data_IF_834113366929
#
_entry.id   IF_834113366929
#
_cell.length_a   1.000
_cell.length_b   1.000
_cell.length_c   1.000
_cell.angle_alpha   90.00
_cell.angle_beta   90.00
_cell.angle_gamma   90.00
#
_symmetry.space_group_name_H-M   'P 1'
#
loop_
_entity.id
_entity.type
_entity.pdbx_description
1 polymer ?
#
# COMPACT_ATOMS: atom_id res chain seq x y z
N UNK A 1 -2.12 -4.11 3.58
CA UNK A 1 -2.84 -3.76 2.04
C UNK A 1 -3.91 -2.41 2.29
N UNK A 2 -2.93 -1.20 1.27
CA UNK A 2 -3.62 -0.51 1.61
C UNK A 2 -3.84 0.15 0.24
N UNK A 3 -5.36 0.62 -0.25
CA UNK A 3 -6.22 0.46 -1.58
C UNK A 3 -6.91 -0.64 -1.30
N UNK A 4 -7.07 -1.71 -0.28
CA UNK A 4 -8.03 -2.60 -0.53
C UNK A 4 -9.28 -2.45 -0.98
N UNK A 5 -10.00 -3.11 -1.64
CA UNK A 5 -11.33 -2.82 -2.00
C UNK A 5 -12.08 -4.26 -2.44
N UNK A 6 -13.42 -4.07 -2.63
CA UNK A 6 -14.47 -5.68 -3.04
C UNK A 6 -14.72 -5.12 -4.18
N UNK A 7 -14.43 -3.68 -4.93
CA UNK A 7 -14.89 -3.71 -6.09
C UNK A 7 -14.32 -5.01 -7.35
N UNK A 8 -15.32 -5.61 -7.83
CA UNK A 8 -14.21 -6.42 -9.14
C UNK A 8 -13.98 -5.54 -10.35
N UNK A 9 -12.46 -6.59 -10.36
CA UNK A 9 -11.86 -5.96 -11.52
C UNK A 9 -10.57 -5.01 -10.94
N UNK A 10 -10.52 -4.33 -9.66
CA UNK A 10 -9.77 -3.48 -9.03
C UNK A 10 -8.21 -4.62 -8.57
N UNK A 11 -7.65 -3.80 -8.95
CA UNK A 11 -6.39 -4.88 -8.63
C UNK A 11 -6.19 -5.01 -7.11
N UNK A 12 -6.25 -4.16 -6.53
CA UNK A 12 -6.30 -3.87 -4.77
C UNK A 12 -7.52 -5.02 -4.42
N UNK A 13 -8.20 -5.58 -4.95
CA UNK A 13 -9.41 -6.76 -4.93
C UNK A 13 -8.72 -7.94 -4.93
N UNK A 14 -7.95 -8.04 -6.55
CA UNK A 14 -7.40 -9.41 -6.73
C UNK A 14 -6.09 -9.75 -5.58
N UNK A 15 -5.63 -8.58 -5.82
CA UNK A 15 -4.31 -8.87 -4.49
C UNK A 15 -5.09 -9.78 -3.76
N UNK A 16 -5.68 -9.05 -2.51
CA UNK A 16 -6.39 -9.17 -1.12
C UNK A 16 -6.90 -10.75 -1.53
N UNK A 17 -7.79 -10.81 -2.37
CA UNK A 17 -8.58 -11.85 -2.97
C UNK A 17 -7.22 -13.44 -2.81
N UNK A 18 -6.82 -13.37 -3.88
CA UNK A 18 -5.44 -14.04 -3.64
C UNK A 18 -4.62 -14.55 -2.39
N UNK A 19 -4.20 -13.29 -2.01
CA UNK A 19 -3.82 -13.54 -0.43
C UNK A 19 -4.47 -14.47 0.44
N UNK A 20 -5.88 -14.63 0.35
CA UNK A 20 -6.58 -15.02 1.12
C UNK A 20 -7.30 -16.49 0.45
N UNK A 21 -6.91 -16.67 -0.80
CA UNK A 21 -7.28 -17.98 -1.39
C UNK A 21 -6.31 -18.63 -1.58
N UNK A 22 -4.87 -18.18 -1.53
CA UNK A 22 -3.72 -19.22 -1.45
C UNK A 22 -3.09 -19.71 -0.10
N UNK A 23 -4.05 -19.22 0.70
CA UNK A 23 -3.93 -19.84 2.12
C UNK A 23 -2.73 -19.33 2.94
N UNK A 24 -2.68 -17.70 2.31
CA UNK A 24 -1.27 -17.15 3.34
C UNK A 24 -1.61 -17.05 4.97
N UNK A 25 -0.53 -17.84 5.50
CA UNK A 25 -0.76 -18.23 7.46
C UNK A 25 0.00 -17.07 8.14
N UNK A 26 -0.18 -15.52 7.54
CA UNK A 26 0.23 -14.65 8.38
C UNK A 26 -1.24 -13.75 8.26
N UNK A 27 -1.11 -12.58 9.33
CA UNK A 27 -2.40 -11.73 9.34
C UNK A 27 -2.22 -10.57 7.91
N UNK A 28 -3.33 -10.15 7.68
CA UNK A 28 -3.91 -9.48 6.39
C UNK A 28 -4.57 -8.13 6.94
N UNK A 29 -3.98 -7.12 6.69
CA UNK A 29 -5.02 -5.67 7.34
C UNK A 29 -5.18 -4.86 5.90
N UNK A 30 -6.66 -4.93 5.51
CA UNK A 30 -7.35 -4.17 4.59
C UNK A 30 -7.18 -2.46 4.91
N UNK A 31 -6.51 -1.92 3.95
CA UNK A 31 -6.88 -0.52 4.54
C UNK A 31 -7.20 0.15 3.52
N UNK A 32 -8.56 0.55 3.92
CA UNK A 32 -9.48 1.80 2.69
C UNK A 32 -10.06 3.06 3.85
N UNK A 33 -10.45 4.28 3.40
CA UNK A 33 -10.35 5.06 4.03
C UNK A 33 -12.11 5.16 4.59
N UNK A 34 -13.14 4.68 3.36
CA UNK A 34 -14.70 4.41 3.16
C UNK A 34 -14.83 3.08 3.56
N UNK A 35 -14.32 2.28 3.84
CA UNK A 35 -14.82 0.63 3.89
C UNK A 35 -14.48 0.26 5.38
N UNK A 36 -15.58 -0.49 6.11
CA UNK A 36 -15.47 -1.10 7.33
C UNK A 36 -14.88 -2.68 7.30
N UNK A 37 -15.39 -2.83 6.51
CA UNK A 37 -15.14 -4.52 5.97
C UNK A 37 -14.51 -4.85 4.63
N UNK A 38 -13.76 -5.35 4.52
CA UNK A 38 -13.40 -6.06 2.79
C UNK A 38 -13.30 -7.78 3.00
N UNK A 39 -13.84 -8.56 2.09
CA UNK A 39 -13.71 -9.76 2.14
C UNK A 39 -13.85 -10.71 3.59
N UNK A 40 -14.61 -9.92 3.88
CA UNK A 40 -15.21 -10.31 5.51
C UNK A 40 -14.13 -10.03 6.47
N UNK A 41 -13.18 -8.91 6.42
CA UNK A 41 -11.89 -8.85 6.90
C UNK A 41 -12.15 -7.50 7.82
N UNK A 42 -12.06 -6.88 9.00
CA UNK A 42 -12.35 -5.77 9.49
C UNK A 42 -11.18 -5.04 8.49
N UNK A 43 -11.47 -3.82 7.98
CA UNK A 43 -10.86 -2.63 7.45
C UNK A 43 -10.46 -1.58 8.48
N UNK A 44 -9.31 -0.74 7.95
CA UNK A 44 -8.97 0.44 8.60
C UNK A 44 -8.78 1.27 7.92
N UNK A 45 -9.34 2.53 8.55
CA UNK A 45 -9.25 3.68 7.59
C UNK A 45 -7.58 4.18 6.96
N UNK A 46 -6.64 4.31 7.88
CA UNK A 46 -5.35 4.12 7.82
C UNK A 46 -4.80 3.32 8.33
N UNK A 47 -3.29 3.22 7.73
CA UNK A 47 -2.56 2.05 8.32
C UNK A 47 -2.12 2.27 9.49
N UNK A 48 -2.16 3.80 10.48
CA UNK A 48 -1.84 4.22 11.68
C UNK A 48 -2.73 3.64 12.31
N UNK A 49 -4.29 3.56 12.48
CA UNK A 49 -5.57 2.65 13.16
C UNK A 49 -5.03 1.13 13.50
N UNK A 50 -4.07 0.44 12.61
CA UNK A 50 -3.83 -0.85 12.65
C UNK A 50 -3.35 -0.81 14.10
N UNK A 51 -3.38 -1.88 14.91
CA UNK A 51 -3.30 -2.23 16.06
C UNK A 51 -1.76 -2.85 16.42
N UNK A 52 -1.72 -3.91 15.15
CA UNK A 52 -0.77 -4.80 15.67
C UNK A 52 0.57 -4.19 14.64
N UNK A 53 1.86 -4.37 15.17
CA UNK A 53 2.79 -4.22 13.63
C UNK A 53 2.67 -4.64 12.49
N UNK A 54 2.83 -3.93 11.58
CA UNK A 54 3.14 -4.28 10.09
C UNK A 54 4.27 -4.11 9.38
N UNK A 55 4.61 -5.66 9.12
CA UNK A 55 6.11 -5.54 8.62
C UNK A 55 6.14 -5.14 6.95
N UNK A 56 5.01 -5.33 6.22
CA UNK A 56 5.23 -5.29 4.80
C UNK A 56 3.87 -4.84 4.24
N UNK A 57 3.85 -3.44 3.57
CA UNK A 57 2.69 -3.07 3.47
C UNK A 57 2.83 -3.05 1.81
N UNK A 58 1.71 -3.71 0.94
CA UNK A 58 1.29 -3.80 -0.75
C UNK A 58 0.28 -2.06 -0.63
N UNK A 59 0.79 -1.38 -1.40
CA UNK A 59 0.29 -0.03 -1.87
C UNK A 59 -0.14 0.12 -3.17
N UNK A 60 -1.65 0.00 -3.39
CA UNK A 60 -2.42 -0.20 -4.32
C UNK A 60 -3.59 1.11 -4.82
N UNK A 61 -2.89 2.51 -4.51
CA UNK A 61 -3.54 3.66 -4.15
C UNK A 61 -3.12 4.88 -5.40
N UNK A 62 -4.31 5.90 -5.78
CA UNK A 62 -4.07 6.87 -7.05
C UNK A 62 -2.88 7.47 -6.65
N UNK A 63 -1.69 7.64 -7.70
CA UNK A 63 -0.43 7.94 -7.02
C UNK A 63 -0.38 9.41 -6.41
N UNK A 64 -1.11 10.20 -6.62
CA UNK A 64 -1.62 11.49 -5.76
C UNK A 64 -1.63 11.34 -4.03
N UNK A 65 -1.81 9.82 -3.84
CA UNK A 65 -1.55 9.51 -2.30
C UNK A 65 -0.76 8.49 -2.38
N UNK A 66 0.49 8.52 -2.74
CA UNK A 66 1.55 7.57 -2.70
C UNK A 66 2.38 8.32 -1.41
N UNK A 67 2.94 9.21 -1.79
CA UNK A 67 3.56 10.01 -0.35
C UNK A 67 3.26 9.73 0.68
N UNK A 68 1.99 10.61 0.80
CA UNK A 68 1.50 10.78 2.22
C UNK A 68 0.78 9.29 2.75
N UNK A 69 0.46 7.77 1.80
CA UNK A 69 0.61 6.70 2.82
C UNK A 69 1.89 6.07 3.02
N UNK A 70 3.08 6.33 1.85
CA UNK A 70 4.50 6.05 2.61
C UNK A 70 4.87 7.04 3.90
N UNK A 71 4.53 7.83 3.98
CA UNK A 71 5.04 8.67 5.26
C UNK A 71 4.12 7.76 6.50
N UNK A 72 2.75 7.62 6.04
CA UNK A 72 2.11 7.03 7.31
C UNK A 72 2.54 5.55 7.73
N UNK A 73 3.20 5.03 6.51
CA UNK A 73 4.42 3.62 6.39
C UNK A 73 5.54 3.86 7.84
N UNK A 74 5.93 4.31 7.06
CA UNK A 74 7.35 5.17 7.88
C UNK A 74 6.60 5.38 9.46
N UNK A 75 5.78 6.21 9.92
CA UNK A 75 5.60 6.89 10.87
C UNK A 75 4.63 5.01 11.67
N UNK A 76 4.19 3.90 11.45
CA UNK A 76 4.00 3.22 11.74
C UNK A 76 4.87 2.17 12.10
N UNK A 77 6.26 2.65 11.27
CA UNK A 77 7.29 1.78 11.55
C UNK A 77 7.19 0.12 10.41
N UNK A 78 6.54 0.11 9.57
CA UNK A 78 7.23 -0.60 8.28
C UNK A 78 7.68 -1.05 7.80
N UNK A 79 8.44 -1.86 7.45
CA UNK A 79 9.69 -2.11 7.37
C UNK A 79 9.96 -2.40 5.49
N UNK A 80 9.32 -2.36 4.86
CA UNK A 80 9.20 -3.33 3.14
C UNK A 80 8.09 -2.72 3.07
N UNK A 81 7.98 -2.28 1.43
CA UNK A 81 6.93 -1.16 0.62
C UNK A 81 6.67 -2.20 -0.85
N UNK A 82 5.92 -2.48 -1.20
CA UNK A 82 5.43 -3.11 -2.05
C UNK A 82 4.67 -2.08 -3.11
N UNK A 83 4.80 -1.08 -4.09
CA UNK A 83 4.22 -0.79 -4.62
C UNK A 83 4.01 -0.88 -5.81
N UNK A 84 2.37 -1.08 -6.31
CA UNK A 84 1.98 -1.36 -7.71
C UNK A 84 1.29 -0.49 -8.43
N UNK A 85 1.05 0.82 -7.91
CA UNK A 85 0.09 2.14 -8.52
C UNK A 85 1.39 2.61 -9.46
N UNK A 86 0.87 2.74 -10.84
CA UNK A 86 1.39 3.49 -11.86
C UNK A 86 1.36 4.96 -11.76
N UNK A 87 2.32 5.57 -12.75
CA UNK A 87 2.35 6.90 -12.77
C UNK A 87 3.54 7.75 -12.46
N UNK A 88 4.83 6.75 -12.61
CA UNK A 88 5.82 7.26 -12.36
C UNK A 88 6.92 7.54 -13.52
N UNK A 89 7.84 6.81 -13.11
CA UNK A 89 9.14 7.65 -14.36
C UNK A 89 8.82 6.47 -15.87
N UNK A 90 7.45 6.16 -15.92
CA UNK A 90 7.08 5.44 -17.21
C UNK A 90 5.96 6.63 -17.55
N UNK A 91 5.79 7.45 -17.28
CA UNK A 91 4.50 8.51 -17.65
C UNK A 91 5.71 9.89 -17.86
N UNK A 92 7.30 10.15 -17.78
CA UNK A 92 7.85 11.16 -18.30
C UNK A 92 8.62 11.59 -17.42
N UNK A 93 8.73 13.09 -17.60
CA UNK A 93 9.62 13.72 -16.25
C UNK A 93 9.15 13.78 -14.98
N UNK A 94 7.41 14.41 -15.20
CA UNK A 94 6.81 14.96 -13.72
C UNK A 94 6.74 13.42 -12.55
N UNK A 95 6.26 12.23 -13.42
CA UNK A 95 6.48 11.26 -12.72
C UNK A 95 8.02 10.46 -12.75
N UNK A 96 8.86 11.17 -12.96
CA UNK A 96 10.54 10.87 -12.53
C UNK A 96 10.95 11.93 -11.66
N UNK A 97 10.06 12.82 -11.31
CA UNK A 97 10.14 13.39 -9.93
C UNK A 97 9.64 13.37 -9.10
N UNK A 98 8.66 12.68 -9.50
CA UNK A 98 7.24 11.94 -8.23
C UNK A 98 8.06 10.64 -7.55
N UNK A 99 8.63 9.79 -8.68
CA UNK A 99 9.46 8.99 -7.71
C UNK A 99 10.92 9.02 -7.28
N UNK A 100 11.43 10.09 -7.55
CA UNK A 100 12.54 10.67 -6.69
C UNK A 100 12.57 11.16 -5.44
N UNK A 101 11.03 11.85 -5.48
CA UNK A 101 10.44 11.83 -3.90
C UNK A 101 10.34 10.64 -3.41
N UNK A 102 9.36 9.59 -3.62
CA UNK A 102 9.27 8.61 -2.82
C UNK A 102 10.63 7.85 -2.53
N UNK A 103 11.78 7.92 -3.33
CA UNK A 103 12.63 7.17 -2.98
C UNK A 103 13.41 8.06 -1.91
N UNK A 104 13.30 9.00 -2.01
CA UNK A 104 13.90 10.21 -0.75
C UNK A 104 12.92 9.47 0.69
N UNK A 105 11.49 9.22 0.39
CA UNK A 105 11.19 9.49 1.82
C UNK A 105 11.48 7.55 2.64
N UNK A 106 11.33 7.03 1.39
CA UNK A 106 11.85 5.47 1.97
C UNK A 106 13.03 5.28 1.99
N UNK A 107 13.83 5.89 1.95
CA UNK A 107 15.29 6.40 2.44
C UNK A 107 15.08 6.79 3.63
N UNK A 108 14.35 7.64 3.82
CA UNK A 108 14.28 8.62 5.04
C UNK A 108 13.58 7.93 6.12
N UNK A 109 13.00 7.24 5.73
CA UNK A 109 12.22 6.08 7.04
C UNK A 109 13.12 4.84 7.05
N UNK A 110 14.21 4.58 6.25
CA UNK A 110 14.77 3.39 6.23
C UNK A 110 14.20 1.66 5.75
N UNK A 111 12.80 2.11 5.34
CA UNK A 111 12.46 0.65 4.26
C UNK A 111 13.31 0.89 3.37
N UNK A 112 12.64 -0.78 2.71
CA UNK A 112 12.90 -1.15 1.34
C UNK A 112 11.73 -1.54 0.64
N UNK A 113 11.68 -1.01 -0.59
CA UNK A 113 10.94 -0.98 -1.82
C UNK A 113 11.12 -1.74 -2.61
N UNK A 114 9.89 -2.47 -3.04
CA UNK A 114 9.68 -3.05 -4.50
C UNK A 114 8.72 -1.76 -5.82
N UNK A 115 8.80 -2.10 -7.00
CA UNK A 115 8.28 -0.74 -7.64
C UNK A 115 8.94 0.68 -7.33
N UNK A 116 8.29 1.61 -8.24
CA UNK A 116 6.79 1.90 -8.66
C UNK A 116 6.78 0.80 -9.64
N UNK A 117 5.70 0.11 -9.97
CA UNK A 117 5.64 -0.60 -11.64
C UNK A 117 5.74 0.24 -12.61
#
# INVERSE_FOLDING_TARGET
MIGATNRRGAIGREILHNIINYEFEGKVFPVNPTKTVIHSIKCYSTILDVPDAVDLAVIVVPKELVLNVVDQCGEKGVKGLVVITAGFKEVGEAGAKLEEKLLAKVRQYGMRMIGPN
#
